data_IF_900142841265
#
_entry.id   IF_900142841265
#
_cell.length_a   1.000
_cell.length_b   1.000
_cell.length_c   1.000
_cell.angle_alpha   90.00
_cell.angle_beta   90.00
_cell.angle_gamma   90.00
#
_symmetry.space_group_name_H-M   'P 1'
#
loop_
_entity.id
_entity.type
_entity.pdbx_description
1 polymer ?
#
# COMPACT_ATOMS: atom_id res chain seq x y z
N UNK A 1 8.85 4.66 -11.58
CA UNK A 1 9.65 4.10 -12.04
C UNK A 1 9.46 3.00 -12.77
N UNK A 2 10.38 2.60 -13.39
CA UNK A 2 10.50 1.63 -14.66
C UNK A 2 10.94 0.38 -13.75
N UNK A 3 10.49 -0.72 -14.02
CA UNK A 3 11.17 -2.44 -13.64
C UNK A 3 10.86 -3.21 -14.28
N UNK A 4 11.58 -4.67 -14.32
CA UNK A 4 10.66 -5.86 -14.78
C UNK A 4 10.84 -6.92 -13.30
N UNK A 5 9.55 -7.31 -13.28
CA UNK A 5 9.03 -8.11 -12.11
C UNK A 5 9.80 -9.36 -12.41
N UNK A 6 10.39 -9.93 -13.17
CA UNK A 6 11.04 -10.88 -13.62
C UNK A 6 12.45 -10.68 -13.01
N UNK A 7 12.74 -9.75 -12.60
CA UNK A 7 14.01 -10.01 -11.75
C UNK A 7 14.42 -10.54 -11.06
N UNK A 8 15.62 -11.44 -10.61
CA UNK A 8 15.76 -12.35 -10.06
C UNK A 8 16.09 -11.89 -8.56
N UNK A 9 16.74 -10.25 -8.57
CA UNK A 9 16.80 -9.26 -7.17
C UNK A 9 15.26 -9.13 -6.57
N UNK A 10 14.33 -8.85 -7.42
CA UNK A 10 12.85 -8.52 -7.42
C UNK A 10 12.29 -10.05 -6.80
N UNK A 11 12.18 -10.81 -7.63
CA UNK A 11 11.84 -11.74 -7.16
C UNK A 11 11.88 -12.61 -5.95
N UNK A 12 13.19 -12.34 -5.43
CA UNK A 12 13.95 -13.00 -4.45
C UNK A 12 13.12 -11.89 -2.85
N UNK A 13 12.95 -10.66 -3.13
CA UNK A 13 12.37 -9.82 -2.42
C UNK A 13 11.22 -10.31 -2.33
N UNK A 14 9.91 -10.56 -3.20
CA UNK A 14 8.61 -10.72 -3.27
C UNK A 14 8.45 -12.29 -2.70
N UNK A 15 9.39 -13.20 -2.41
CA UNK A 15 9.14 -14.37 -2.24
C UNK A 15 9.31 -14.31 -0.71
N UNK A 16 10.34 -13.21 -0.29
CA UNK A 16 10.49 -13.63 1.30
C UNK A 16 9.17 -12.62 1.81
N UNK A 17 9.14 -11.53 1.21
CA UNK A 17 7.89 -10.83 1.45
C UNK A 17 6.50 -11.65 1.52
N UNK A 18 6.37 -12.70 1.20
CA UNK A 18 5.37 -13.61 1.20
C UNK A 18 5.50 -14.61 2.00
N UNK A 19 6.50 -15.31 2.20
CA UNK A 19 6.50 -16.09 3.29
C UNK A 19 6.32 -15.26 4.79
N UNK A 20 6.95 -13.98 5.18
CA UNK A 20 6.72 -13.10 5.80
C UNK A 20 5.39 -12.84 5.79
N UNK A 21 4.38 -12.39 5.26
CA UNK A 21 2.87 -12.45 5.05
C UNK A 21 2.19 -13.80 5.79
N UNK A 22 2.65 -15.11 5.24
CA UNK A 22 2.16 -16.63 5.76
C UNK A 22 2.09 -16.35 7.14
N UNK A 23 3.66 -15.94 7.57
CA UNK A 23 4.22 -16.19 8.93
C UNK A 23 3.25 -15.14 9.92
N UNK A 24 3.07 -14.22 9.44
CA UNK A 24 2.67 -13.29 10.46
C UNK A 24 0.78 -13.55 10.51
N UNK A 25 0.07 -13.81 8.93
CA UNK A 25 -1.08 -14.62 9.64
C UNK A 25 -1.20 -15.71 9.76
N UNK A 26 -0.46 -16.88 10.38
CA UNK A 26 -0.56 -18.04 10.60
C UNK A 26 -0.25 -17.69 12.07
N UNK A 27 0.43 -16.72 13.02
CA UNK A 27 -0.24 -16.25 14.74
C UNK A 27 -1.48 -15.89 15.19
N UNK A 28 -1.40 -16.29 16.34
CA UNK A 28 -2.79 -15.40 16.93
C UNK A 28 -2.54 -14.17 17.03
N UNK A 29 -3.94 -13.66 17.75
CA UNK A 29 -3.44 -11.86 17.76
C UNK A 29 -2.78 -11.49 19.16
N UNK A 30 -3.04 -12.09 19.67
CA UNK A 30 -2.20 -12.30 21.28
C UNK A 30 -1.07 -12.18 20.97
N UNK A 31 -0.01 -13.42 20.66
CA UNK A 31 1.09 -13.12 19.83
C UNK A 31 1.72 -11.85 19.43
N UNK A 32 1.80 -10.57 20.45
CA UNK A 32 2.25 -9.32 20.06
C UNK A 32 3.33 -9.22 19.61
N UNK A 33 3.79 -9.75 20.13
CA UNK A 33 5.92 -9.86 19.99
C UNK A 33 6.48 -10.11 18.90
N UNK A 34 5.77 -11.28 18.83
CA UNK A 34 6.19 -11.71 17.45
C UNK A 34 5.20 -11.83 16.04
N UNK A 35 4.47 -11.01 16.18
CA UNK A 35 3.72 -10.22 15.27
C UNK A 35 4.27 -9.31 14.71
N UNK A 36 4.41 -8.31 16.14
CA UNK A 36 5.61 -7.05 15.82
C UNK A 36 7.04 -7.18 15.17
N UNK A 37 7.81 -8.54 15.61
CA UNK A 37 8.98 -8.75 15.08
C UNK A 37 9.10 -9.00 13.61
N UNK A 38 7.99 -9.75 13.10
CA UNK A 38 8.03 -10.26 11.43
C UNK A 38 7.00 -8.88 10.94
N UNK A 39 6.80 -8.03 11.33
CA UNK A 39 6.22 -6.87 10.71
C UNK A 39 8.00 -6.06 10.65
N UNK A 40 8.23 -5.60 11.28
CA UNK A 40 9.78 -5.08 11.44
C UNK A 40 10.83 -5.47 10.35
N UNK A 41 10.62 -6.96 10.60
CA UNK A 41 11.57 -7.67 9.04
C UNK A 41 10.73 -7.32 7.77
N UNK A 42 9.47 -7.24 7.74
CA UNK A 42 8.11 -7.16 6.55
C UNK A 42 8.71 -5.86 5.81
N UNK A 43 8.03 -5.07 6.44
CA UNK A 43 8.15 -3.63 6.25
C UNK A 43 9.51 -2.97 5.78
N UNK A 44 9.66 -1.87 5.00
CA UNK A 44 10.69 -1.08 5.19
C UNK A 44 11.04 0.07 6.40
N UNK A 45 10.31 0.45 7.18
CA UNK A 45 10.22 1.01 8.03
C UNK A 45 8.76 1.11 8.71
N UNK A 46 9.04 1.41 10.11
CA UNK A 46 7.49 1.31 10.93
C UNK A 46 7.68 2.22 12.20
N UNK A 47 6.76 3.07 12.10
CA UNK A 47 7.56 3.59 14.15
C UNK A 47 6.93 2.65 15.20
N UNK A 48 6.54 3.58 16.31
CA UNK A 48 6.12 2.67 17.28
C UNK A 48 4.62 2.73 17.82
N UNK A 49 3.69 1.86 18.17
CA UNK A 49 2.38 1.67 19.14
C UNK A 49 1.83 1.27 17.57
N UNK A 50 2.49 0.92 16.35
CA UNK A 50 1.46 0.34 15.42
C UNK A 50 0.56 -1.40 15.37
N UNK A 51 -0.59 -1.44 14.79
CA UNK A 51 -1.11 -2.50 14.99
C UNK A 51 -1.82 -3.00 13.86
N UNK A 52 -1.48 -3.84 13.48
CA UNK A 52 -2.20 -5.17 12.23
C UNK A 52 -3.43 -5.96 12.60
N UNK A 53 -4.27 -6.08 12.53
CA UNK A 53 -5.28 -6.88 12.98
C UNK A 53 -5.05 -8.57 12.33
N UNK A 54 -4.69 -8.16 10.94
CA UNK A 54 -4.18 -9.28 9.81
C UNK A 54 -5.80 -10.08 9.63
N UNK A 55 -5.27 -10.74 8.23
CA UNK A 55 -4.42 -11.54 7.00
C UNK A 55 -3.81 -9.49 6.90
N UNK A 56 -2.42 -9.70 6.38
CA UNK A 56 -2.19 -8.72 5.89
C UNK A 56 -1.32 -8.97 4.32
N UNK A 57 -1.18 -8.49 3.54
CA UNK A 57 -0.59 -8.56 2.31
C UNK A 57 0.29 -7.62 1.50
N UNK A 58 1.30 -7.74 1.62
CA UNK A 58 2.60 -6.96 0.94
C UNK A 58 3.56 -7.58 0.48
N UNK A 59 3.54 -6.82 -1.14
CA UNK A 59 3.90 -7.91 -2.39
C UNK A 59 5.75 -7.42 -2.16
N UNK A 60 6.02 -6.20 -1.68
CA UNK A 60 7.42 -6.51 -1.58
C UNK A 60 8.01 -5.99 0.15
N UNK A 61 6.58 -5.38 0.79
CA UNK A 61 7.15 -4.67 2.32
C UNK A 61 7.96 -4.02 2.57
N UNK A 62 9.52 -3.79 1.26
CA UNK A 62 10.90 -3.20 1.62
C UNK A 62 10.66 -1.25 1.34
N UNK A 63 9.37 -1.12 0.16
CA UNK A 63 8.86 -0.02 -0.55
C UNK A 63 7.76 0.77 0.34
N UNK A 64 7.38 -0.68 1.81
CA UNK A 64 6.53 0.50 2.38
C UNK A 64 7.06 1.42 3.29
N UNK A 65 6.70 2.48 4.33
CA UNK A 65 7.11 3.06 5.45
C UNK A 65 5.96 3.30 6.05
N UNK A 66 5.58 3.08 6.98
CA UNK A 66 5.11 3.61 8.51
C UNK A 66 5.09 4.53 9.51
N UNK A 67 4.26 5.42 9.93
CA UNK A 67 4.64 6.43 11.02
C UNK A 67 4.41 5.49 11.87
N UNK A 68 4.00 6.30 13.38
CA UNK A 68 4.16 6.09 14.63
C UNK A 68 2.44 6.14 14.99
N UNK A 69 1.64 5.00 15.84
CA UNK A 69 0.59 5.18 16.27
C UNK A 69 -0.63 4.44 15.25
N UNK A 70 -0.20 3.57 14.37
CA UNK A 70 -0.66 3.12 12.51
C UNK A 70 -1.60 2.05 12.82
N UNK A 71 -2.75 2.29 12.66
CA UNK A 71 -3.80 1.07 12.92
C UNK A 71 -4.33 0.56 11.58
N UNK A 72 -4.60 -0.66 10.98
CA UNK A 72 -4.81 -1.33 10.01
C UNK A 72 -5.80 -2.43 10.56
N UNK A 73 -6.85 -2.93 9.98
CA UNK A 73 -8.32 -3.47 10.32
C UNK A 73 -7.69 -4.86 9.76
N UNK A 74 -8.94 -5.92 8.79
CA UNK A 74 -8.52 -7.15 8.50
C UNK A 74 -8.20 -6.76 6.69
N UNK A 75 -7.61 -7.48 6.56
CA UNK A 75 -7.06 -7.85 4.98
C UNK A 75 -6.32 -6.26 4.16
N UNK A 76 -5.71 -6.04 5.45
CA UNK A 76 -5.01 -4.65 4.90
C UNK A 76 -3.72 -5.19 3.65
N UNK A 77 -3.99 -4.62 2.23
CA UNK A 77 -3.21 -5.38 0.88
C UNK A 77 -2.08 -4.07 0.80
N UNK A 78 -0.83 -3.82 0.67
CA UNK A 78 -0.21 -3.16 -0.37
C UNK A 78 0.55 -4.00 -1.30
N UNK A 79 0.53 -3.58 -2.46
CA UNK A 79 1.33 -3.72 -3.80
C UNK A 79 2.24 -2.61 -3.95
N UNK A 80 3.38 -2.81 -3.23
CA UNK A 80 4.46 -1.63 -2.93
C UNK A 80 5.72 -2.01 -4.28
N UNK A 81 5.15 -2.31 -5.49
CA UNK A 81 6.30 -2.28 -6.36
C UNK A 81 7.12 -0.76 -6.47
N UNK A 82 6.05 0.24 -6.05
CA UNK A 82 6.74 1.90 -6.17
C UNK A 82 6.83 1.57 -4.53
N UNK A 83 7.14 2.92 -4.19
CA UNK A 83 7.11 3.71 -2.65
C UNK A 83 5.52 3.55 -2.56
N UNK A 84 5.49 3.43 -0.87
CA UNK A 84 4.59 4.12 0.11
C UNK A 84 5.09 4.43 1.57
N UNK A 85 4.43 5.64 1.18
CA UNK A 85 4.60 6.71 2.84
C UNK A 85 3.39 6.20 3.05
N UNK A 86 2.86 6.38 4.79
CA UNK A 86 1.70 6.32 5.64
C UNK A 86 2.29 7.44 6.73
N UNK A 87 1.93 8.62 7.19
CA UNK A 87 2.30 9.18 8.27
C UNK A 87 1.75 8.50 9.29
N UNK A 88 1.84 9.59 10.40
CA UNK A 88 1.65 8.99 11.54
C UNK A 88 -0.10 8.58 12.09
N UNK A 89 -0.22 8.22 12.72
CA UNK A 89 -1.77 8.44 13.85
C UNK A 89 -2.68 7.80 12.59
N UNK A 90 -2.43 7.17 11.50
CA UNK A 90 -3.49 6.72 10.32
C UNK A 90 -4.31 5.30 11.08
N UNK A 91 -5.84 5.58 10.79
CA UNK A 91 -6.47 3.94 10.55
C UNK A 91 -7.60 3.84 9.80
N UNK A 92 -6.75 2.72 9.54
CA UNK A 92 -7.29 2.00 8.37
C UNK A 92 -8.64 0.74 8.41
N UNK A 93 -9.64 0.92 7.91
CA UNK A 93 -10.90 -0.21 8.02
C UNK A 93 -10.52 -1.30 7.34
N UNK A 94 -11.22 -2.36 7.14
CA UNK A 94 -11.14 -3.25 6.41
C UNK A 94 -10.92 -3.76 5.42
N UNK A 95 -10.30 -4.39 4.61
CA UNK A 95 -9.88 -4.55 3.03
C UNK A 95 -9.59 -3.33 2.73
N UNK A 96 -8.89 -2.27 3.45
CA UNK A 96 -7.67 -1.53 2.29
C UNK A 96 -6.82 -1.74 1.66
N UNK A 97 -7.01 -1.30 0.37
CA UNK A 97 -5.87 -1.52 -0.72
C UNK A 97 -5.10 -0.26 -0.84
N UNK A 98 -3.68 -0.70 -1.18
CA UNK A 98 -2.83 0.27 -1.41
C UNK A 98 -2.38 -0.34 -3.09
N UNK A 99 -2.41 0.44 -3.86
CA UNK A 99 -1.80 0.12 -5.56
C UNK A 99 -0.70 0.72 -5.96
N UNK A 100 0.52 0.81 -6.50
CA UNK A 100 1.42 1.52 -6.81
C UNK A 100 2.37 1.20 -8.21
N UNK A 101 1.60 -0.54 -9.07
CA UNK A 101 2.14 -0.91 -10.36
C UNK A 101 0.72 -0.20 -11.33
N UNK A 102 1.42 0.06 -12.55
CA UNK A 102 0.66 0.31 -13.93
C UNK A 102 1.03 -0.06 -14.73
N UNK A 103 0.57 -0.81 -15.40
CA UNK A 103 0.42 -1.33 -16.91
C UNK A 103 0.67 -0.47 -18.16
N UNK A 104 1.19 0.01 -19.41
CA UNK A 104 0.64 0.27 -20.09
C UNK A 104 -0.36 0.56 -20.41
N UNK A 105 -1.08 1.44 -21.59
CA UNK A 105 -2.57 0.90 -21.23
C UNK A 105 -2.98 -0.06 -22.72
N UNK A 106 -2.17 0.98 -23.75
CA UNK A 106 -2.08 0.17 -25.24
C UNK A 106 -1.64 -1.49 -25.17
N UNK A 107 -2.18 -2.50 -25.41
CA UNK A 107 -1.84 -3.91 -25.61
C UNK A 107 -0.54 -4.37 -26.53
N UNK A 108 -0.13 -3.44 -27.43
CA UNK A 108 1.16 -3.49 -27.69
C UNK A 108 2.41 -3.41 -27.08
N UNK A 109 2.17 -2.06 -25.70
CA UNK A 109 2.73 -1.93 -24.95
C UNK A 109 3.02 -2.77 -24.15
N UNK A 110 2.19 -3.85 -23.72
CA UNK A 110 2.01 -4.72 -22.51
C UNK A 110 2.73 -6.25 -23.39
N UNK A 111 3.74 -5.84 -24.48
CA UNK A 111 4.00 -7.69 -24.77
C UNK A 111 6.03 -7.82 -24.26
N UNK A 112 5.75 -8.94 -24.51
CA UNK A 112 7.13 -8.82 -23.60
C UNK A 112 8.09 -8.48 -24.48
N UNK A 113 9.08 -8.42 -24.59
CA UNK A 113 10.72 -7.68 -25.23
C UNK A 113 11.57 -8.60 -24.74
N UNK A 114 12.29 -9.08 -26.17
CA UNK A 114 13.02 -9.87 -26.07
C UNK A 114 14.73 -9.21 -25.56
N UNK A 115 15.53 -9.49 -24.91
CA UNK A 115 16.72 -8.95 -24.88
C UNK A 115 18.01 -9.36 -25.65
N UNK A 116 19.02 -8.59 -26.03
CA UNK A 116 19.83 -9.06 -27.44
C UNK A 116 20.81 -11.08 -26.69
N UNK A 117 20.34 -11.09 -25.71
CA UNK A 117 20.81 -12.43 -25.14
C UNK A 117 19.41 -13.45 -25.16
N UNK A 118 18.77 -12.74 -25.62
CA UNK A 118 17.28 -13.83 -26.12
C UNK A 118 16.14 -13.89 -24.71
N UNK A 119 16.37 -13.33 -23.74
CA UNK A 119 15.69 -13.05 -22.45
C UNK A 119 14.31 -12.18 -22.89
N UNK A 120 13.32 -13.11 -22.17
CA UNK A 120 12.05 -12.46 -22.40
C UNK A 120 11.43 -11.76 -20.78
N UNK A 121 11.99 -10.58 -21.35
CA UNK A 121 10.97 -9.47 -20.19
C UNK A 121 10.12 -8.99 -20.61
N UNK A 122 9.28 -8.43 -19.34
CA UNK A 122 7.90 -7.79 -19.38
C UNK A 122 8.17 -6.33 -18.73
N UNK A 123 8.34 -4.81 -19.20
CA UNK A 123 8.23 -3.65 -18.45
C UNK A 123 7.18 -3.48 -17.40
N UNK A 124 7.07 -3.01 -16.68
CA UNK A 124 5.89 -2.43 -15.65
C UNK A 124 6.56 -1.30 -14.97
N UNK A 125 5.42 -0.37 -14.75
CA UNK A 125 5.28 0.76 -14.26
C UNK A 125 5.27 0.75 -12.66
N UNK A 126 5.76 2.13 -11.79
CA UNK A 126 5.51 2.28 -10.53
C UNK A 126 5.43 3.71 -10.14
N UNK A 127 3.88 4.25 -9.61
CA UNK A 127 4.30 5.28 -9.12
C UNK A 127 4.05 5.47 -7.51
N UNK A 128 4.64 6.18 -6.84
CA UNK A 128 4.65 5.96 -5.39
C UNK A 128 2.74 6.59 -4.73
N UNK A 129 2.85 6.28 -3.55
CA UNK A 129 1.51 6.44 -3.01
C UNK A 129 1.89 6.97 -1.40
N UNK A 130 1.55 8.50 -1.31
CA UNK A 130 1.52 9.29 0.09
C UNK A 130 0.53 9.52 0.69
N UNK A 131 0.57 9.12 1.83
CA UNK A 131 -0.66 9.20 2.53
C UNK A 131 0.17 10.15 3.95
N UNK A 132 -0.73 11.36 4.57
CA UNK A 132 -0.42 12.02 5.31
C UNK A 132 -0.81 11.59 6.67
N UNK A 133 -0.37 12.58 7.77
CA UNK A 133 -1.23 12.33 9.34
C UNK A 133 -2.55 11.79 9.24
N UNK A 134 -3.02 11.59 10.64
CA UNK A 134 -4.22 11.38 10.87
C UNK A 134 -5.02 11.40 9.80
N UNK A 135 -5.26 10.64 9.01
CA UNK A 135 -5.88 9.78 7.87
C UNK A 135 -7.20 8.71 8.53
N UNK A 136 -8.16 9.08 8.47
CA UNK A 136 -8.79 7.34 8.55
C UNK A 136 -9.69 6.85 7.19
N UNK A 137 -9.33 5.68 6.62
CA UNK A 137 -10.36 5.40 5.88
C UNK A 137 -11.19 3.80 6.44
N UNK A 138 -12.21 4.36 5.79
CA UNK A 138 -13.51 3.43 5.71
C UNK A 138 -12.93 1.91 5.23
N UNK A 139 -13.78 1.26 5.23
CA UNK A 139 -13.60 -0.36 4.63
C UNK A 139 -14.00 0.05 3.28
N UNK A 140 -13.22 -1.22 2.43
CA UNK A 140 -12.90 -1.37 1.03
C UNK A 140 -12.41 -0.24 0.36
N UNK A 141 -12.21 0.74 0.83
CA UNK A 141 -11.09 1.50 0.00
C UNK A 141 -9.72 1.13 -0.89
N UNK A 142 -9.80 1.45 -1.90
CA UNK A 142 -8.65 1.17 -2.83
C UNK A 142 -7.89 3.06 -3.08
N UNK A 143 -6.70 2.96 -3.04
CA UNK A 143 -5.28 4.04 -3.23
C UNK A 143 -4.85 3.33 -4.69
N UNK A 144 -4.86 4.31 -5.62
CA UNK A 144 -4.80 4.09 -6.96
C UNK A 144 -3.13 4.53 -7.33
N UNK A 145 -2.11 4.01 -8.13
CA UNK A 145 -0.54 4.51 -7.89
C UNK A 145 -0.11 6.38 -8.23
N UNK A 146 0.46 6.65 -7.73
CA UNK A 146 0.85 8.30 -7.44
C UNK A 146 -0.15 9.45 -7.35
N UNK A 147 -1.40 9.16 -6.25
CA UNK A 147 -1.77 9.52 -5.42
C UNK A 147 -1.19 9.93 -4.41
N UNK A 148 -1.84 11.33 -3.92
CA UNK A 148 -1.08 11.91 -2.33
C UNK A 148 -2.26 12.34 -1.71
N UNK A 149 -2.60 11.81 -0.31
CA UNK A 149 -2.99 12.21 0.44
C UNK A 149 -3.26 13.33 1.78
N UNK A 150 -3.40 14.18 1.64
CA UNK A 150 -3.18 15.10 2.29
C UNK A 150 -3.22 15.18 3.62
N UNK A 151 -2.59 15.54 5.04
CA UNK A 151 -2.93 15.35 6.61
C UNK A 151 -4.76 15.15 6.95
N UNK A 152 -5.06 14.67 7.76
CA UNK A 152 -6.45 15.16 8.20
C UNK A 152 -7.44 14.12 7.51
N UNK A 153 -7.21 13.97 6.21
CA UNK A 153 -8.39 13.66 5.71
C UNK A 153 -9.39 12.35 5.55
N UNK A 154 -10.19 12.15 5.88
CA UNK A 154 -11.53 10.70 5.91
C UNK A 154 -11.41 10.54 4.52
N UNK A 155 -11.54 9.30 3.85
CA UNK A 155 -11.69 8.61 2.78
C UNK A 155 -13.14 7.82 3.12
N UNK A 156 -14.29 7.54 2.74
CA UNK A 156 -15.94 7.43 2.50
C UNK A 156 -15.41 6.00 2.16
N UNK A 157 -16.07 4.75 3.02
CA UNK A 157 -16.04 3.22 3.00
C UNK A 157 -16.59 3.06 0.89
N UNK A 158 -16.13 1.89 0.38
CA UNK A 158 -15.58 1.53 -0.98
C UNK A 158 -15.43 2.59 -1.70
N UNK A 159 -14.54 3.56 -1.31
CA UNK A 159 -14.18 4.75 -2.55
C UNK A 159 -13.12 4.44 -3.13
N UNK A 160 -12.68 4.72 -4.43
CA UNK A 160 -11.24 4.56 -5.22
C UNK A 160 -10.97 6.12 -5.56
N UNK A 161 -9.48 6.19 -5.11
CA UNK A 161 -8.89 7.15 -4.88
C UNK A 161 -8.33 6.63 -6.01
N UNK A 162 -8.33 7.88 -6.79
CA UNK A 162 -7.47 8.08 -8.13
C UNK A 162 -7.09 9.17 -8.79
N UNK A 163 -7.02 10.33 -7.45
CA UNK A 163 -6.47 11.68 -7.54
C UNK A 163 -5.90 12.27 -6.54
N UNK A 164 -5.33 13.04 -6.22
CA UNK A 164 -5.17 13.95 -4.99
C UNK A 164 -5.82 14.20 -4.08
N UNK A 165 -5.80 14.05 -3.13
CA UNK A 165 -7.12 14.17 -2.14
C UNK A 165 -6.08 15.50 -1.19
N UNK A 166 -6.82 17.06 -1.06
CA UNK A 166 -6.02 18.00 -0.30
C UNK A 166 -5.91 17.55 1.30
N UNK A 167 -5.34 18.30 2.11
CA UNK A 167 -5.52 18.14 3.54
C UNK A 167 -7.06 18.49 4.20
N UNK A 168 -7.40 18.15 5.22
CA UNK A 168 -8.59 18.55 5.99
C UNK A 168 -9.72 18.21 5.09
N UNK A 169 -10.29 17.01 4.31
CA UNK A 169 -11.20 16.84 3.53
C UNK A 169 -11.80 15.61 3.92
N UNK A 170 -12.71 15.59 3.70
CA UNK A 170 -14.00 14.30 3.80
C UNK A 170 -14.10 14.09 2.33
N UNK A 171 -13.53 13.02 1.68
CA UNK A 171 -13.82 12.44 0.31
C UNK A 171 -14.19 11.03 0.21
N UNK A 172 -15.68 10.64 -1.21
CA UNK A 172 -15.66 9.53 -0.97
C UNK A 172 -16.17 9.29 -2.63
N UNK A 173 -16.72 8.12 -3.08
CA UNK A 173 -16.97 7.54 -4.13
C UNK A 173 -16.51 6.78 -5.18
N UNK A 174 -16.59 6.16 -6.11
CA UNK A 174 -16.38 5.59 -7.36
C UNK A 174 -16.22 6.29 -8.64
N UNK A 175 -15.68 6.92 -9.32
CA UNK A 175 -14.37 7.60 -8.25
C UNK A 175 -14.44 8.39 -7.69
N UNK A 176 -13.29 8.05 -6.24
CA UNK A 176 -13.40 9.38 -5.11
C UNK A 176 -13.64 11.29 -5.00
N UNK A 177 -14.23 11.90 -4.54
CA UNK A 177 -14.48 13.14 -4.84
C UNK A 177 -14.25 13.66 -3.60
N UNK A 178 -13.52 14.89 -3.36
CA UNK A 178 -13.91 15.81 -1.97
C UNK A 178 -15.40 16.02 -1.90
N UNK A 179 -16.22 15.64 -0.95
CA UNK A 179 -17.37 16.16 -0.35
C UNK A 179 -17.85 17.52 0.20
N UNK A 180 -16.60 17.60 1.39
CA UNK A 180 -16.37 18.73 2.18
C UNK A 180 -14.99 19.01 2.45
N UNK A 181 -14.50 20.29 3.53
CA UNK A 181 -13.42 20.13 3.86
C UNK A 181 -14.07 19.51 5.41
N UNK A 182 -13.29 19.75 6.05
CA UNK A 182 -13.06 19.41 7.41
C UNK A 182 -12.81 20.59 8.24
N UNK A 183 -13.83 21.36 9.02
CA UNK A 183 -13.13 22.38 9.72
C UNK A 183 -13.35 21.94 11.65
N UNK A 184 -12.57 21.87 12.17
CA UNK A 184 -13.14 22.22 13.74
C UNK A 184 -14.56 22.88 14.12
N UNK A 185 -14.85 22.36 15.39
CA UNK A 185 -16.69 22.70 15.44
C UNK A 185 -16.24 23.72 16.22
#
# INVERSE_FOLDING_TARGET
>A
VLFCPGDPTLRAMKLRAHNLNLEYNALPEDETEKRAAILKKLVGSMGSNCFMQGPVFFHYGRHTKIGNNFFANFNFTVQDDGDVMIGDRCAFGPNVTIVTPLHPMLPREREYVFTPEGEKKRMCYAKPVVIGNDCWFGAGVTVCPGVTIGDGCVIGAGSVVTRDIPPMSFAAGVPCRVIRRLTEA
#
